data_IF_421207272074
#
_entry.id   IF_421207272074
#
_cell.length_a   1.000
_cell.length_b   1.000
_cell.length_c   1.000
_cell.angle_alpha   90.00
_cell.angle_beta   90.00
_cell.angle_gamma   90.00
#
_symmetry.space_group_name_H-M   'P 1'
#
loop_
_entity.id
_entity.type
_entity.pdbx_description
1 polymer ?
#
# COMPACT_ATOMS: atom_id res chain seq x y z
N UNK A 1 0.52 -2.06 -14.11
CA UNK A 1 1.09 -0.35 -13.93
C UNK A 1 1.49 -0.03 -14.92
N UNK A 2 1.95 -0.56 -15.85
CA UNK A 2 2.81 0.75 -17.35
C UNK A 2 1.45 0.89 -17.92
N UNK A 3 1.35 0.00 -18.71
CA UNK A 3 -0.31 0.12 -19.69
C UNK A 3 -0.86 0.94 -19.13
N UNK A 4 -1.61 0.93 -18.01
CA UNK A 4 -2.13 1.54 -17.47
C UNK A 4 -1.79 3.31 -17.58
N UNK A 5 -0.33 3.52 -16.54
CA UNK A 5 0.13 4.87 -17.22
C UNK A 5 0.51 5.31 -18.18
N UNK A 6 0.88 4.75 -19.86
CA UNK A 6 0.85 4.64 -20.71
C UNK A 6 -0.76 5.46 -21.43
N UNK A 7 -1.73 4.66 -20.93
CA UNK A 7 -3.04 5.33 -20.80
C UNK A 7 -3.53 6.67 -20.30
N UNK A 8 -2.40 6.91 -19.35
CA UNK A 8 -2.71 8.27 -18.69
C UNK A 8 -3.27 7.93 -16.68
N UNK A 9 -3.96 6.51 -16.73
CA UNK A 9 -4.85 6.15 -15.87
C UNK A 9 -3.89 6.29 -14.35
N UNK A 10 -4.36 6.33 -13.24
CA UNK A 10 -4.15 6.21 -12.40
C UNK A 10 -4.23 4.74 -11.62
N UNK A 11 -3.24 4.75 -11.29
CA UNK A 11 -2.99 2.90 -10.60
C UNK A 11 -2.98 3.00 -9.13
N UNK A 12 -3.37 1.92 -8.58
CA UNK A 12 -3.74 1.23 -7.63
C UNK A 12 -3.25 -0.24 -7.19
N UNK A 13 -2.76 0.22 -5.99
CA UNK A 13 -2.15 -1.84 -5.72
C UNK A 13 -2.79 -1.59 -3.95
N UNK A 14 -2.70 -2.63 -3.23
CA UNK A 14 -2.75 -3.33 -2.06
C UNK A 14 -1.37 -4.32 -1.62
N UNK A 15 -0.82 -4.20 -0.47
CA UNK A 15 -0.22 -5.02 -0.21
C UNK A 15 -0.42 -5.40 1.73
N UNK A 16 -0.33 -6.49 2.17
CA UNK A 16 -0.56 -6.81 3.73
C UNK A 16 0.67 -7.24 4.08
N UNK A 17 0.94 -7.19 4.87
CA UNK A 17 2.43 -7.22 6.59
C UNK A 17 1.52 -8.26 7.56
N UNK A 18 2.43 -8.87 8.22
CA UNK A 18 2.49 -9.63 8.84
C UNK A 18 2.36 -11.00 8.48
N UNK A 19 2.77 -11.38 7.32
CA UNK A 19 3.25 -12.81 6.77
C UNK A 19 4.69 -13.32 6.59
N UNK A 20 5.59 -13.02 7.35
CA UNK A 20 7.18 -12.93 7.68
C UNK A 20 7.45 -12.35 6.81
N UNK A 21 6.96 -10.76 6.16
CA UNK A 21 8.00 -10.21 5.27
C UNK A 21 8.95 -9.48 6.16
N UNK A 22 10.27 -9.26 5.58
CA UNK A 22 11.14 -8.20 6.67
C UNK A 22 10.99 -7.06 5.54
N UNK A 23 11.87 -6.26 6.60
CA UNK A 23 11.44 -4.62 6.09
C UNK A 23 12.17 -4.36 4.71
N UNK A 24 13.29 -5.12 4.30
CA UNK A 24 14.22 -4.88 3.53
C UNK A 24 13.09 -5.16 1.95
N UNK A 25 12.21 -6.69 2.17
CA UNK A 25 11.41 -7.35 1.44
C UNK A 25 10.06 -5.89 1.09
N UNK A 26 10.18 -5.22 1.83
CA UNK A 26 8.91 -4.12 2.21
C UNK A 26 9.37 -3.27 1.44
N UNK A 27 10.79 -2.89 1.85
CA UNK A 27 11.50 -1.54 1.33
C UNK A 27 11.47 -1.64 -0.79
N UNK A 28 12.07 -3.13 -0.56
CA UNK A 28 12.37 -3.15 -2.16
C UNK A 28 11.09 -3.22 -3.13
N UNK A 29 9.53 -3.60 -2.35
CA UNK A 29 8.56 -3.32 -2.80
C UNK A 29 8.33 -2.11 -2.95
N UNK A 30 8.33 -1.01 -2.30
CA UNK A 30 8.41 0.31 -2.31
C UNK A 30 8.64 0.80 -3.81
N UNK A 31 9.96 0.63 -3.55
CA UNK A 31 11.04 1.04 -4.84
C UNK A 31 10.33 0.09 -6.35
N UNK A 32 9.77 -0.78 -6.49
CA UNK A 32 9.31 -1.68 -7.63
C UNK A 32 8.61 -0.79 -7.76
N UNK A 33 7.17 -0.65 -6.83
CA UNK A 33 5.72 -0.05 -7.01
C UNK A 33 6.36 1.61 -8.01
N UNK A 34 7.06 2.19 -7.72
CA UNK A 34 7.48 3.63 -7.91
C UNK A 34 8.01 3.04 -9.31
N UNK A 35 8.93 2.59 -9.81
CA UNK A 35 9.84 2.21 -10.80
C UNK A 35 8.56 2.00 -11.94
N UNK A 36 7.76 1.23 -11.61
CA UNK A 36 6.76 0.43 -13.10
C UNK A 36 5.47 1.61 -12.75
N UNK A 37 5.64 2.74 -11.96
CA UNK A 37 4.98 4.21 -12.21
C UNK A 37 3.18 3.58 -11.67
N UNK A 38 3.50 3.32 -10.18
CA UNK A 38 2.37 2.87 -9.08
C UNK A 38 1.97 4.31 -8.82
N UNK A 39 0.73 4.76 -8.19
CA UNK A 39 0.56 6.14 -7.79
C UNK A 39 0.19 5.91 -6.48
N UNK A 40 -0.95 4.95 -6.13
CA UNK A 40 -1.62 4.83 -4.69
C UNK A 40 -1.27 3.54 -4.37
N UNK A 41 -0.62 3.33 -3.06
CA UNK A 41 -0.58 1.95 -2.32
C UNK A 41 -1.81 2.15 -1.01
N UNK A 42 -2.07 0.71 -0.60
CA UNK A 42 -2.59 0.43 0.65
C UNK A 42 -2.15 -0.45 1.22
N UNK A 43 -1.72 -0.63 2.37
CA UNK A 43 -0.70 -1.27 3.48
C UNK A 43 -1.73 -1.65 4.62
N UNK A 44 -2.02 -3.32 4.71
CA UNK A 44 -3.34 -3.26 6.17
C UNK A 44 -2.44 -4.70 6.50
N UNK A 45 -2.93 -4.73 7.93
CA UNK A 45 -2.88 -6.15 8.22
C UNK A 45 -3.37 -7.28 7.64
N UNK A 46 -2.32 -8.60 7.27
CA UNK A 46 -2.99 -9.57 7.17
C UNK A 46 -3.91 -10.05 8.58
N UNK A 47 -4.44 -10.75 8.19
CA UNK A 47 -5.99 -11.18 9.00
C UNK A 47 -5.97 -12.33 8.51
N UNK A 48 -5.87 -13.69 8.98
CA UNK A 48 -6.74 -14.67 8.75
C UNK A 48 -7.61 -15.48 9.14
N UNK A 49 -8.15 -15.30 7.69
CA UNK A 49 -9.53 -15.51 8.28
C UNK A 49 -10.11 -16.65 8.56
N UNK A 50 -9.42 -17.91 8.55
CA UNK A 50 -9.98 -19.20 9.08
C UNK A 50 -8.61 -19.70 9.80
N UNK A 51 -8.65 -20.92 10.07
CA UNK A 51 -7.19 -21.71 10.98
C UNK A 51 -6.24 -22.21 9.87
N UNK A 52 -7.01 -22.80 8.59
CA UNK A 52 -6.53 -22.85 7.88
C UNK A 52 -5.75 -22.23 6.70
N UNK A 53 -5.48 -21.08 6.80
CA UNK A 53 -5.05 -20.00 6.12
C UNK A 53 -3.86 -19.98 6.70
N UNK A 54 -2.64 -19.34 6.39
CA UNK A 54 -1.59 -19.12 6.67
C UNK A 54 -1.51 -18.44 7.82
N UNK A 55 -0.76 -18.65 9.08
CA UNK A 55 -0.58 -18.25 10.37
C UNK A 55 -0.44 -16.35 10.45
N UNK A 56 -0.57 -15.59 10.97
CA UNK A 56 -0.12 -14.23 11.49
C UNK A 56 1.29 -14.38 11.69
N UNK A 57 2.19 -13.95 11.22
CA UNK A 57 3.74 -13.98 11.86
C UNK A 57 3.67 -12.82 12.66
N UNK A 58 3.41 -12.03 12.19
CA UNK A 58 3.31 -10.30 13.36
C UNK A 58 2.09 -9.84 13.30
N UNK A 59 1.90 -9.18 14.25
CA UNK A 59 0.92 -7.92 14.64
C UNK A 59 1.66 -6.72 14.31
N UNK A 60 1.67 -5.77 13.24
CA UNK A 60 2.54 -4.72 12.78
C UNK A 60 1.89 -3.55 13.94
N UNK A 61 2.90 -2.73 14.50
CA UNK A 61 2.25 -1.81 15.01
C UNK A 61 2.07 -0.55 14.56
N UNK A 62 1.08 0.43 15.11
CA UNK A 62 0.46 1.36 14.08
C UNK A 62 1.79 2.63 13.70
N UNK A 63 2.53 2.00 14.41
CA UNK A 63 3.67 3.34 14.24
C UNK A 63 4.41 2.69 13.05
N UNK A 64 5.17 1.57 13.24
CA UNK A 64 5.71 1.12 11.86
C UNK A 64 4.34 1.12 10.49
N UNK A 65 3.21 1.10 10.46
CA UNK A 65 2.28 1.75 9.49
C UNK A 65 2.41 2.86 9.12
N UNK A 66 2.51 4.03 10.14
CA UNK A 66 2.96 5.29 9.31
C UNK A 66 4.28 5.40 9.55
N UNK A 67 5.12 4.77 9.47
CA UNK A 67 6.62 4.75 8.96
C UNK A 67 6.40 4.13 7.41
N UNK A 68 6.12 3.13 7.22
CA UNK A 68 5.77 2.80 5.97
C UNK A 68 5.03 3.54 4.94
N UNK A 69 4.14 4.24 5.27
CA UNK A 69 3.44 5.67 4.44
C UNK A 69 4.31 6.70 4.11
N UNK A 70 4.99 7.10 5.13
CA UNK A 70 6.26 7.90 4.95
C UNK A 70 7.10 7.73 4.19
N UNK A 71 7.80 6.77 3.82
CA UNK A 71 8.76 6.15 3.36
C UNK A 71 8.40 6.18 1.70
N UNK A 72 7.40 5.36 1.52
CA UNK A 72 6.55 5.38 0.20
C UNK A 72 6.24 6.99 -0.49
N UNK A 73 5.48 7.23 0.61
CA UNK A 73 5.01 8.95 -0.23
C UNK A 73 6.98 9.62 0.02
N UNK A 74 7.45 9.40 0.44
CA UNK A 74 8.93 9.67 0.46
C UNK A 74 10.01 9.08 -0.67
N UNK A 75 9.45 8.16 -1.50
CA UNK A 75 10.04 7.52 -2.30
C UNK A 75 9.48 7.53 -3.80
N UNK A 76 8.42 8.28 -4.07
CA UNK A 76 7.78 8.73 -4.67
C UNK A 76 5.98 8.31 -5.37
N UNK A 77 5.73 7.27 -4.16
CA UNK A 77 4.67 7.00 -4.23
C UNK A 77 3.70 8.03 -3.88
N UNK A 78 2.08 8.83 -5.09
CA UNK A 78 1.63 10.04 -4.60
C UNK A 78 0.71 9.77 -3.57
N UNK A 79 0.47 8.76 -2.73
CA UNK A 79 -0.42 8.54 -1.88
C UNK A 79 -0.41 7.05 -1.21
N UNK A 80 0.14 6.97 0.13
CA UNK A 80 -0.25 5.57 0.82
C UNK A 80 -1.31 5.52 1.46
N UNK A 81 -1.80 4.89 1.77
CA UNK A 81 -2.97 4.67 2.70
C UNK A 81 -2.75 3.07 3.58
N UNK A 82 -2.34 3.53 5.24
CA UNK A 82 -1.17 2.73 5.52
C UNK A 82 -2.62 2.29 6.89
N UNK A 83 -2.13 1.28 7.25
CA UNK A 83 -3.06 0.80 8.75
C UNK A 83 -3.27 -0.41 9.13
N UNK A 84 -3.49 -0.59 10.40
CA UNK A 84 -3.95 -2.24 10.90
C UNK A 84 -5.35 -2.85 10.13
N UNK A 85 -6.18 -1.46 9.81
CA UNK A 85 -7.42 -2.28 9.54
C UNK A 85 -7.61 -1.64 7.57
N UNK A 86 -6.31 -0.89 7.02
CA UNK A 86 -7.01 -0.96 6.20
C UNK A 86 -7.24 -2.33 5.12
N UNK A 87 -8.07 -1.38 4.17
CA UNK A 87 -8.02 -2.76 2.88
C UNK A 87 -8.02 -2.01 1.54
N UNK A 88 -7.91 -2.91 0.74
CA UNK A 88 -7.97 -2.13 -0.77
C UNK A 88 -9.32 -1.42 -0.93
N UNK A 89 -10.60 -1.26 -0.70
CA UNK A 89 -11.57 -0.65 -0.65
C UNK A 89 -12.11 0.14 0.08
N UNK A 90 -11.16 0.62 1.33
CA UNK A 90 -11.31 1.51 2.21
C UNK A 90 -10.93 2.87 1.90
N UNK A 91 -11.76 3.79 1.91
CA UNK A 91 -11.86 5.59 1.45
C UNK A 91 -11.48 5.11 0.03
N UNK A 92 -11.56 4.62 -0.62
CA UNK A 92 -11.27 4.60 -2.22
C UNK A 92 -12.26 6.25 -3.21
N UNK A 93 -13.20 6.27 -2.42
CA UNK A 93 -13.67 7.24 -2.83
C UNK A 93 -12.98 8.79 -2.50
N UNK A 94 -12.28 8.86 -1.37
CA UNK A 94 -11.76 9.92 -0.62
C UNK A 94 -10.06 9.87 -1.52
N UNK A 95 -9.84 9.08 -2.01
CA UNK A 95 -8.77 8.92 -2.65
C UNK A 95 -8.53 9.30 -4.13
N UNK A 96 -9.63 9.04 -4.69
CA UNK A 96 -10.51 10.02 -5.73
C UNK A 96 -10.34 11.19 -5.93
N UNK A 97 -10.63 11.83 -4.44
CA UNK A 97 -11.23 13.04 -4.93
C UNK A 97 -10.25 14.16 -4.35
N UNK A 98 -9.14 13.75 -3.69
CA UNK A 98 -7.80 14.10 -3.30
C UNK A 98 -7.11 14.38 -4.82
N UNK A 99 -7.47 14.01 -5.94
CA UNK A 99 -6.95 13.98 -7.14
C UNK A 99 -7.59 15.11 -7.83
N UNK A 100 -9.23 15.59 -7.49
CA UNK A 100 -9.64 16.35 -8.31
C UNK A 100 -9.36 17.85 -8.31
N UNK A 101 -8.52 18.09 -7.07
CA UNK A 101 -8.76 19.92 -6.94
C UNK A 101 -7.01 20.23 -6.87
N UNK A 102 -6.34 19.81 -8.15
CA UNK A 102 -5.32 20.26 -8.42
C UNK A 102 -4.71 20.11 -10.03
N UNK A 103 -6.40 20.40 -10.49
CA UNK A 103 -6.64 20.57 -12.28
C UNK A 103 -6.50 21.83 -11.87
#
# INVERSE_FOLDING_TARGET
>A
MQIAKEQGLVSKTGAMLGLGETEGEIDSVLDDLVAIGCEILTLGQYLQPTAQHLPVERWVHPDEFAEWKARGEAKGLRHVESGPLVRSSYHAEKQVVAHASLG
#
